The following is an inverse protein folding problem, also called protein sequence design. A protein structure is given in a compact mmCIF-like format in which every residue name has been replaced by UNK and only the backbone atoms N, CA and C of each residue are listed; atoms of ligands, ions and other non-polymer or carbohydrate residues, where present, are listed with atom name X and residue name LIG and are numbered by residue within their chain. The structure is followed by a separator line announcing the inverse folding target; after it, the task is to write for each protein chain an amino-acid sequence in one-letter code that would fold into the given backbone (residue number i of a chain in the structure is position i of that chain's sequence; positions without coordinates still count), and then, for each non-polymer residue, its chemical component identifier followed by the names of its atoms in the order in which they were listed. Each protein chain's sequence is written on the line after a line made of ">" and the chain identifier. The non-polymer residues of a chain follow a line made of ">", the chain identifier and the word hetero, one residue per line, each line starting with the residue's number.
data_IF_744474463251
#
_entry.id   IF_744474463251
#
_cell.length_a   1.000
_cell.length_b   1.000
_cell.length_c   1.000
_cell.angle_alpha   90.00
_cell.angle_beta   90.00
_cell.angle_gamma   90.00
#
_symmetry.space_group_name_H-M   'P 1'
#
loop_
_entity.id
_entity.type
_entity.pdbx_description
1 polymer ?
#
# COMPACT_ATOMS: atom_id res chain seq x y z
N UNK A 1 1.49 16.81 5.10
CA UNK A 1 0.64 16.49 3.56
C UNK A 1 2.26 15.29 3.69
N UNK A 2 1.87 13.88 3.60
CA UNK A 2 2.93 12.99 3.34
C UNK A 2 3.62 13.35 1.79
N UNK A 3 5.11 13.06 2.09
CA UNK A 3 5.68 13.25 0.94
C UNK A 3 5.23 11.95 0.19
N UNK A 4 4.84 12.10 -1.29
CA UNK A 4 4.91 10.79 -2.50
C UNK A 4 6.26 10.12 -2.42
N UNK A 5 6.04 8.86 -2.24
CA UNK A 5 7.38 7.90 -2.83
C UNK A 5 7.29 7.68 -4.04
N UNK A 6 6.06 7.17 -4.56
CA UNK A 6 6.03 6.96 -5.80
C UNK A 6 4.66 6.42 -6.00
N UNK A 7 3.75 5.79 -7.21
CA UNK A 7 2.70 5.68 -7.30
C UNK A 7 2.68 3.97 -7.57
N UNK A 8 2.21 3.23 -7.07
CA UNK A 8 2.18 1.77 -6.74
C UNK A 8 1.11 1.36 -7.86
N UNK A 9 1.03 0.39 -8.86
CA UNK A 9 0.36 -0.04 -9.37
C UNK A 9 -0.23 -1.83 -9.29
N UNK A 10 -1.19 -2.22 -8.91
CA UNK A 10 -1.60 -3.64 -8.77
C UNK A 10 -2.77 -4.16 -9.14
N UNK A 11 -3.01 -5.49 -9.74
CA UNK A 11 -4.28 -6.24 -10.27
C UNK A 11 -4.72 -6.78 -9.08
N UNK A 12 -5.77 -6.53 -9.05
CA UNK A 12 -6.75 -7.98 -7.39
C UNK A 12 -8.14 -8.32 -8.53
N UNK A 13 -8.17 -9.71 -8.88
CA UNK A 13 -9.02 -9.80 -9.90
C UNK A 13 -9.30 -9.36 -11.46
N UNK A 14 -10.37 -8.64 -11.81
CA UNK A 14 -10.53 -7.96 -12.74
C UNK A 14 -10.45 -6.78 -12.69
N UNK A 15 -10.09 -5.87 -10.96
CA UNK A 15 -9.69 -4.49 -11.28
C UNK A 15 -8.13 -4.08 -10.82
N UNK A 16 -8.00 -3.20 -11.39
CA UNK A 16 -6.44 -2.54 -11.17
C UNK A 16 -6.53 -1.41 -10.34
N UNK A 17 -6.16 -2.11 -9.34
CA UNK A 17 -5.95 -0.73 -8.08
C UNK A 17 -4.42 0.05 -8.43
N UNK A 18 -4.49 1.66 -8.11
CA UNK A 18 -3.41 2.11 -8.49
C UNK A 18 -3.40 3.41 -7.93
N UNK A 19 -2.23 3.96 -7.12
CA UNK A 19 -2.22 5.47 -6.79
C UNK A 19 -0.82 5.44 -5.77
N UNK A 20 -0.85 6.69 -5.17
CA UNK A 20 0.16 7.21 -4.56
C UNK A 20 0.45 6.31 -3.10
N UNK A 21 1.82 5.98 -3.00
CA UNK A 21 2.54 5.92 -1.71
C UNK A 21 2.89 6.88 -1.33
N UNK A 22 2.74 6.93 -0.13
CA UNK A 22 2.99 8.19 0.82
C UNK A 22 3.59 7.49 2.59
N UNK A 23 4.85 8.66 2.91
CA UNK A 23 4.97 8.11 4.07
C UNK A 23 4.18 8.66 5.30
N UNK A 24 3.62 7.81 6.12
CA UNK A 24 3.20 8.52 6.97
C UNK A 24 3.25 8.61 8.32
N UNK A 25 4.51 7.94 8.80
CA UNK A 25 5.34 7.85 9.68
C UNK A 25 6.29 7.08 9.61
N UNK A 26 7.54 7.05 10.22
CA UNK A 26 9.10 6.90 9.98
C UNK A 26 8.82 4.99 9.39
N UNK A 27 8.22 4.35 9.75
CA UNK A 27 8.30 2.91 9.14
C UNK A 27 6.71 2.61 8.44
N UNK A 28 6.29 3.44 8.26
CA UNK A 28 4.41 3.33 7.98
C UNK A 28 4.16 3.97 6.60
N UNK A 29 3.59 3.20 5.62
CA UNK A 29 3.55 3.69 4.24
C UNK A 29 1.69 3.73 3.85
N UNK A 30 1.36 4.79 3.53
CA UNK A 30 -0.36 4.83 3.30
C UNK A 30 -0.50 4.72 1.56
N UNK A 31 -0.83 3.99 1.09
CA UNK A 31 -1.50 3.04 0.09
C UNK A 31 -2.94 4.08 -0.39
N UNK A 32 -3.11 5.10 -1.16
CA UNK A 32 -4.36 5.67 -1.43
C UNK A 32 -5.13 5.37 -3.05
N UNK A 33 -5.82 4.49 -2.98
CA UNK A 33 -6.37 3.81 -4.45
C UNK A 33 -6.60 5.86 -5.17
N UNK A 34 -6.46 5.86 -6.51
CA UNK A 34 -7.38 7.22 -7.20
C UNK A 34 -7.62 6.86 -8.62
N UNK A 35 -7.38 5.42 -8.99
CA UNK A 35 -7.69 4.86 -10.74
C UNK A 35 -9.34 4.73 -10.33
N UNK A 36 -10.05 3.92 -9.18
CA UNK A 36 -11.24 3.12 -9.40
C UNK A 36 -12.08 4.39 -8.53
N UNK A 37 -13.75 4.60 -8.68
CA UNK A 37 -14.45 4.98 -7.68
C UNK A 37 -14.54 5.05 -6.15
N UNK A 38 -13.95 3.94 -5.42
CA UNK A 38 -13.53 3.33 -4.86
C UNK A 38 -12.70 4.15 -3.78
N UNK A 39 -12.81 4.23 -2.38
CA UNK A 39 -12.20 4.95 -1.95
C UNK A 39 -11.72 4.11 -0.57
N UNK A 40 -10.27 3.35 -1.58
CA UNK A 40 -9.52 2.30 -1.29
C UNK A 40 -8.29 2.61 -0.59
N UNK A 41 -7.91 2.99 1.14
CA UNK A 41 -7.06 3.43 1.55
C UNK A 41 -5.90 2.70 2.27
N UNK A 42 -5.13 2.22 3.01
CA UNK A 42 -4.72 0.99 3.33
C UNK A 42 -3.15 1.46 3.81
N UNK A 43 -2.90 1.77 5.16
CA UNK A 43 -1.90 1.79 5.65
C UNK A 43 -0.87 0.54 6.37
N UNK A 44 0.43 0.25 5.72
CA UNK A 44 1.31 -1.02 5.97
C UNK A 44 2.79 -0.33 6.37
N UNK A 45 2.72 -1.42 7.07
CA UNK A 45 4.32 -1.13 8.09
C UNK A 45 5.03 -2.98 7.84
N UNK A 46 6.28 -2.96 8.00
CA UNK A 46 7.12 -3.59 7.68
C UNK A 46 7.63 -3.90 9.06
N UNK A 47 6.96 -5.09 9.50
CA UNK A 47 7.12 -6.14 10.72
C UNK A 47 8.52 -6.22 10.57
N UNK A 48 9.26 -6.46 12.33
CA UNK A 48 10.62 -7.21 12.70
C UNK A 48 10.90 -8.14 11.92
N UNK A 49 9.83 -9.16 11.38
CA UNK A 49 9.98 -10.19 11.02
C UNK A 49 10.70 -9.90 9.08
N UNK A 50 10.14 -8.71 8.50
CA UNK A 50 10.51 -8.73 7.38
C UNK A 50 9.27 -8.69 6.62
N UNK A 51 7.85 -9.15 7.11
CA UNK A 51 6.98 -9.32 6.91
C UNK A 51 6.32 -8.03 6.53
N UNK A 52 5.46 -7.45 5.49
CA UNK A 52 4.72 -5.94 5.24
C UNK A 52 2.76 -6.25 5.82
N UNK A 53 2.64 -5.92 6.78
CA UNK A 53 1.02 -5.94 7.39
C UNK A 53 0.24 -4.48 7.41
N UNK A 54 -0.78 -4.96 6.99
CA UNK A 54 -1.36 -3.84 6.86
C UNK A 54 -1.57 -3.24 8.51
N UNK A 55 -1.65 -1.69 9.03
CA UNK A 55 -1.95 -1.26 9.86
C UNK A 55 -2.86 -0.52 10.38
N UNK A 56 -3.90 0.19 9.25
CA UNK A 56 -4.94 0.61 8.91
C UNK A 56 -5.26 0.94 7.80
N UNK A 57 -6.93 1.97 7.78
CA UNK A 57 -7.26 2.28 6.55
C UNK A 57 -8.70 1.97 6.59
N UNK A 58 -9.51 2.94 5.98
CA UNK A 58 -10.81 2.35 5.73
C UNK A 58 -10.68 1.65 4.02
N UNK A 59 -11.24 0.75 4.16
CA UNK A 59 -11.75 -0.47 2.95
C UNK A 59 -13.23 -0.58 3.41
N UNK A 60 -13.84 -0.87 2.19
CA UNK A 60 -15.25 -1.49 2.39
C UNK A 60 -14.96 -2.96 2.44
N UNK A 61 -13.77 -3.79 2.36
CA UNK A 61 -13.58 -4.51 2.12
C UNK A 61 -12.29 -5.42 2.77
N UNK A 62 -11.76 -5.98 3.40
CA UNK A 62 -10.71 -6.65 4.39
C UNK A 62 -9.82 -7.02 2.97
N UNK A 63 -8.65 -6.32 2.35
CA UNK A 63 -7.55 -6.40 1.98
C UNK A 63 -6.91 -7.69 1.91
N UNK A 64 -7.09 -8.49 1.27
CA UNK A 64 -6.00 -9.90 1.21
C UNK A 64 -4.36 -9.31 1.26
N UNK A 65 -3.99 -10.62 2.20
CA UNK A 65 -2.31 -10.37 2.16
C UNK A 65 -1.56 -10.26 1.15
N UNK A 66 -1.90 -11.13 0.29
CA UNK A 66 -1.08 -10.80 -1.21
C UNK A 66 -0.89 -9.37 -1.65
N UNK A 67 -2.25 -8.56 -1.35
CA UNK A 67 -2.05 -6.90 -1.59
C UNK A 67 -0.78 -6.36 -1.18
N UNK A 68 -0.95 -6.79 0.07
CA UNK A 68 0.02 -5.82 1.59
C UNK A 68 1.33 -6.52 0.95
N UNK A 69 1.60 -7.82 0.64
CA UNK A 69 2.79 -7.95 0.29
C UNK A 69 3.49 -7.65 -1.23
N UNK A 70 2.41 -7.41 -2.14
CA UNK A 70 3.01 -6.83 -3.37
C UNK A 70 3.16 -5.40 -3.25
N UNK A 71 2.26 -4.75 -2.63
CA UNK A 71 2.75 -3.15 -2.42
C UNK A 71 4.03 -2.81 -1.44
N UNK A 72 3.99 -3.53 -0.14
CA UNK A 72 5.04 -3.71 0.41
C UNK A 72 6.67 -4.19 -0.13
N UNK A 73 6.30 -5.21 -1.56
CA UNK A 73 7.59 -5.41 -2.77
C UNK A 73 7.51 -4.08 -2.96
N UNK A 74 6.79 -3.95 -3.35
CA UNK A 74 7.27 -2.08 -4.56
C UNK A 74 8.16 -1.30 -3.70
N UNK A 75 7.58 -0.99 -2.14
CA UNK A 75 8.54 -0.21 -1.46
C UNK A 75 9.60 -0.54 -1.10
N UNK A 76 10.12 -2.07 -0.95
CA UNK A 76 11.39 -2.14 -0.66
C UNK A 76 11.81 -2.07 -1.73
N UNK A 77 11.37 -2.44 -3.37
CA UNK A 77 12.34 -2.16 -4.55
C UNK A 77 12.61 -0.86 -4.71
N UNK A 78 11.33 0.31 -4.11
CA UNK A 78 11.69 1.78 -4.39
C UNK A 78 12.86 2.31 -3.46
N UNK A 79 13.11 1.44 -2.49
CA UNK A 79 13.57 1.80 -1.01
C UNK A 79 15.24 0.90 -1.37
N UNK A 80 15.50 0.19 -2.39
CA UNK A 80 16.86 -0.82 -2.65
C UNK A 80 16.79 -1.32 -0.84
N UNK A 81 15.96 -2.22 -0.83
CA UNK A 81 15.61 -3.03 0.57
C UNK A 81 15.40 -4.89 -0.11
#
# INVERSE_FOLDING_TARGET
>A
MGNILFNAEFNIGNRTLGGPITVADEQEYLFVNRNTGDDIYFKLKKSENGQWRQTAGATSFSIPQVIIDLVGQQIDDHLGK
#
